data_IF_210803139188
#
_entry.id   IF_210803139188
#
_cell.length_a   1.000
_cell.length_b   1.000
_cell.length_c   1.000
_cell.angle_alpha   90.00
_cell.angle_beta   90.00
_cell.angle_gamma   90.00
#
_symmetry.space_group_name_H-M   'P 1'
#
loop_
_entity.id
_entity.type
_entity.pdbx_description
1 polymer ?
#
# COMPACT_ATOMS: atom_id res chain seq x y z
N UNK A 1 18.35 -13.53 -12.64
CA UNK A 1 19.20 -11.94 -12.81
C UNK A 1 18.02 -11.12 -11.80
N UNK A 2 16.81 -11.16 -11.81
CA UNK A 2 16.08 -10.07 -11.08
C UNK A 2 16.19 -10.65 -9.97
N UNK A 3 15.41 -11.91 -9.84
CA UNK A 3 15.84 -13.57 -8.41
C UNK A 3 16.68 -13.00 -7.41
N UNK A 4 18.19 -12.84 -8.14
CA UNK A 4 19.21 -12.60 -7.83
C UNK A 4 19.33 -11.48 -7.45
N UNK A 5 19.14 -10.21 -7.66
CA UNK A 5 18.91 -8.80 -7.68
C UNK A 5 18.08 -8.62 -6.46
N UNK A 6 16.60 -9.26 -6.32
CA UNK A 6 15.91 -9.69 -5.13
C UNK A 6 16.42 -9.67 -3.82
N UNK A 7 17.56 -10.95 -3.97
CA UNK A 7 18.34 -11.62 -2.96
C UNK A 7 19.20 -11.11 -2.77
N UNK A 8 19.79 -10.36 -3.16
CA UNK A 8 20.90 -9.43 -2.95
C UNK A 8 20.24 -7.81 -2.53
N UNK A 9 19.05 -7.56 -2.50
CA UNK A 9 18.23 -6.16 -2.38
C UNK A 9 18.79 -5.77 -0.50
N UNK A 10 18.74 -6.87 -0.21
CA UNK A 10 18.02 -6.65 1.54
C UNK A 10 19.44 -6.40 2.44
N UNK A 11 20.97 -6.21 2.01
CA UNK A 11 22.20 -5.90 2.42
C UNK A 11 21.95 -4.73 2.90
N UNK A 12 21.23 -3.79 2.76
CA UNK A 12 21.50 -2.16 2.90
C UNK A 12 20.16 -1.83 3.85
N UNK A 13 18.91 -1.95 3.64
CA UNK A 13 18.55 -0.91 4.00
C UNK A 13 17.24 -1.37 5.19
N UNK A 14 16.66 -2.62 4.99
CA UNK A 14 15.65 -3.40 6.10
C UNK A 14 15.71 -4.48 6.14
N UNK A 15 16.53 -5.15 6.81
CA UNK A 15 17.26 -6.46 7.07
C UNK A 15 16.09 -6.63 8.89
N UNK A 16 15.95 -5.45 9.50
CA UNK A 16 14.94 -5.84 10.50
C UNK A 16 13.06 -5.98 10.46
N UNK A 17 12.68 -5.53 9.35
CA UNK A 17 11.74 -5.51 8.65
C UNK A 17 11.23 -6.97 8.63
N UNK A 18 10.24 -7.16 9.18
CA UNK A 18 9.87 -9.07 8.72
C UNK A 18 9.13 -8.85 7.65
N UNK A 19 7.39 -7.88 7.47
CA UNK A 19 7.00 -8.03 6.68
C UNK A 19 7.76 -7.93 4.90
N UNK A 20 8.60 -6.95 5.11
CA UNK A 20 9.33 -6.83 4.00
C UNK A 20 10.40 -7.86 3.33
N UNK A 21 10.76 -8.46 4.18
CA UNK A 21 11.67 -9.69 3.91
C UNK A 21 10.85 -11.14 3.64
N UNK A 22 10.12 -11.10 4.38
CA UNK A 22 9.09 -12.46 3.99
C UNK A 22 8.19 -11.78 2.56
N UNK A 23 8.07 -10.44 2.03
CA UNK A 23 7.62 -10.53 0.69
C UNK A 23 8.52 -10.66 -0.40
N UNK A 24 9.94 -9.74 0.19
CA UNK A 24 10.67 -9.95 -0.74
C UNK A 24 11.61 -11.36 -1.34
N UNK A 25 11.54 -12.54 -0.20
CA UNK A 25 11.73 -13.53 -0.84
C UNK A 25 10.38 -14.84 -1.55
N UNK A 26 9.59 -13.73 -1.28
CA UNK A 26 8.24 -14.40 -2.14
C UNK A 26 8.36 -14.08 -3.56
N UNK A 27 8.98 -12.24 -3.54
CA UNK A 27 9.04 -12.26 -4.86
C UNK A 27 10.14 -12.78 -5.79
N UNK A 28 11.10 -13.20 -4.83
CA UNK A 28 12.39 -13.92 -4.93
C UNK A 28 11.51 -15.18 -5.52
N UNK A 29 10.95 -15.87 -5.09
CA UNK A 29 10.45 -17.20 -5.31
C UNK A 29 9.58 -17.53 -6.97
N UNK A 30 8.90 -15.91 -6.93
CA UNK A 30 8.00 -16.04 -8.14
C UNK A 30 8.96 -15.60 -9.16
N UNK A 31 10.30 -15.15 -8.99
CA UNK A 31 11.36 -15.13 -10.07
C UNK A 31 11.72 -16.29 -10.77
N UNK A 32 11.99 -17.22 -9.66
CA UNK A 32 12.68 -18.30 -9.65
C UNK A 32 11.90 -19.29 -10.73
N UNK A 33 10.69 -19.57 -9.88
CA UNK A 33 9.49 -20.04 -10.38
C UNK A 33 9.33 -19.72 -12.45
N UNK A 34 9.67 -18.30 -12.40
CA UNK A 34 9.10 -17.75 -13.86
C UNK A 34 10.78 -18.21 -14.83
N UNK A 35 11.61 -17.74 -14.15
CA UNK A 35 12.88 -18.54 -14.92
C UNK A 35 12.96 -20.00 -15.05
N UNK A 36 12.29 -21.15 -14.08
CA UNK A 36 11.90 -22.42 -14.21
C UNK A 36 11.27 -22.78 -15.36
N UNK A 37 9.89 -22.11 -15.66
CA UNK A 37 8.94 -22.05 -16.75
C UNK A 37 9.62 -21.84 -17.77
N UNK A 38 10.40 -20.90 -18.29
CA UNK A 38 10.99 -20.40 -19.34
C UNK A 38 11.79 -22.02 -20.03
N UNK A 39 13.03 -22.23 -18.79
CA UNK A 39 13.79 -23.12 -18.60
C UNK A 39 13.35 -24.43 -19.30
N UNK A 40 12.19 -25.24 -18.61
CA UNK A 40 11.38 -26.04 -19.04
C UNK A 40 10.77 -25.96 -20.00
N UNK A 41 10.30 -25.02 -20.83
CA UNK A 41 9.32 -24.21 -22.03
C UNK A 41 10.52 -24.78 -23.42
N UNK A 42 12.30 -24.04 -23.26
CA UNK A 42 13.06 -24.38 -24.58
C UNK A 42 13.21 -25.57 -24.33
N UNK A 43 13.18 -26.61 -23.54
CA UNK A 43 13.94 -27.60 -23.56
C UNK A 43 13.39 -28.93 -23.78
N UNK A 44 11.88 -28.83 -23.41
CA UNK A 44 10.94 -29.87 -23.45
C UNK A 44 9.95 -29.37 -24.86
N UNK A 45 9.67 -28.01 -24.98
CA UNK A 45 9.51 -28.05 -26.33
C UNK A 45 7.51 -28.18 -26.47
N UNK A 46 7.23 -27.92 -25.11
CA UNK A 46 5.62 -27.80 -24.91
C UNK A 46 5.25 -27.13 -26.01
N UNK A 47 5.37 -25.66 -26.70
CA UNK A 47 4.95 -25.16 -27.56
C UNK A 47 5.23 -25.77 -29.16
N UNK A 48 5.80 -26.44 -29.05
CA UNK A 48 6.27 -27.05 -30.53
C UNK A 48 4.82 -28.69 -30.57
N UNK A 49 4.21 -28.96 -29.46
CA UNK A 49 3.37 -30.03 -29.04
C UNK A 49 1.78 -29.76 -29.50
N UNK A 50 1.79 -28.14 -29.56
CA UNK A 50 0.55 -27.88 -30.09
C UNK A 50 0.00 -26.70 -29.05
N UNK A 51 -0.68 -25.89 -29.63
CA UNK A 51 -0.77 -24.45 -28.60
C UNK A 51 -1.80 -24.63 -27.58
N UNK A 52 -2.48 -25.39 -27.61
CA UNK A 52 -3.62 -26.26 -26.40
C UNK A 52 -2.28 -26.54 -25.51
N UNK A 53 -1.40 -27.57 -25.24
CA UNK A 53 -0.42 -27.89 -24.75
C UNK A 53 0.30 -26.75 -23.64
N UNK A 54 0.86 -25.83 -25.30
CA UNK A 54 1.51 -24.77 -24.32
C UNK A 54 0.71 -23.74 -23.85
N UNK A 55 -0.91 -24.12 -23.89
CA UNK A 55 -1.82 -23.03 -23.10
C UNK A 55 -2.03 -23.58 -21.88
N UNK A 56 -1.89 -24.67 -21.80
CA UNK A 56 -2.02 -25.36 -20.76
C UNK A 56 -1.22 -24.90 -19.05
N UNK A 57 0.58 -25.59 -19.98
CA UNK A 57 1.53 -25.35 -19.38
C UNK A 57 1.63 -23.83 -18.64
N UNK A 58 1.11 -22.56 -20.12
CA UNK A 58 1.60 -21.31 -19.12
C UNK A 58 0.27 -21.20 -18.34
N UNK A 59 -0.67 -21.73 -17.71
CA UNK A 59 -1.35 -21.64 -16.92
C UNK A 59 -0.97 -21.98 -15.47
N UNK A 60 -0.94 -23.36 -15.75
CA UNK A 60 0.01 -24.25 -14.62
C UNK A 60 0.97 -23.19 -14.27
N UNK A 61 2.08 -22.59 -14.90
CA UNK A 61 2.94 -21.64 -14.52
C UNK A 61 2.50 -20.59 -14.14
N UNK A 62 2.06 -19.58 -14.50
CA UNK A 62 1.43 -18.54 -14.30
C UNK A 62 0.67 -18.10 -13.05
N UNK A 63 -0.28 -19.14 -13.01
CA UNK A 63 -1.57 -18.94 -11.83
C UNK A 63 -0.39 -18.46 -10.53
N UNK A 64 0.41 -20.07 -9.83
CA UNK A 64 0.79 -19.66 -9.05
C UNK A 64 2.38 -18.44 -8.66
N UNK A 65 2.64 -18.27 -10.31
CA UNK A 65 3.07 -17.21 -9.79
C UNK A 65 2.39 -15.63 -9.55
N UNK A 66 1.35 -15.95 -9.91
CA UNK A 66 0.80 -14.43 -10.25
C UNK A 66 -0.16 -14.67 -8.67
N UNK A 67 -0.15 -15.79 -8.11
CA UNK A 67 -0.47 -15.66 -6.61
C UNK A 67 0.24 -15.34 -5.81
N UNK A 68 1.67 -16.10 -5.97
CA UNK A 68 2.91 -15.47 -5.02
C UNK A 68 3.15 -14.30 -5.12
N UNK A 69 3.26 -13.41 -6.33
CA UNK A 69 3.34 -11.58 -6.26
C UNK A 69 2.06 -10.98 -5.89
N UNK A 70 0.93 -11.67 -5.47
CA UNK A 70 -0.15 -11.04 -5.19
C UNK A 70 -0.02 -11.21 -3.15
N UNK A 71 0.53 -12.27 -3.04
CA UNK A 71 0.64 -12.54 -1.32
C UNK A 71 2.05 -11.82 -1.03
N UNK A 72 3.31 -11.50 -1.73
CA UNK A 72 4.19 -10.64 -1.40
C UNK A 72 3.14 -9.28 -1.25
N UNK A 73 2.76 -8.32 -2.19
CA UNK A 73 2.20 -7.25 -2.55
C UNK A 73 1.50 -6.94 -0.85
N UNK A 74 -0.27 -7.91 -0.66
CA UNK A 74 -0.84 -8.24 0.33
C UNK A 74 0.01 -8.08 1.45
N UNK A 75 0.79 -8.70 1.53
CA UNK A 75 2.02 -9.21 3.14
C UNK A 75 2.56 -7.64 3.45
N UNK A 76 3.18 -6.75 2.68
CA UNK A 76 3.65 -5.55 2.72
C UNK A 76 2.39 -4.72 2.61
N UNK A 77 1.35 -4.67 2.12
CA UNK A 77 0.47 -3.44 2.14
C UNK A 77 -0.37 -3.57 3.10
N UNK A 78 -1.05 -4.90 4.06
CA UNK A 78 -1.58 -5.53 4.76
C UNK A 78 -2.14 -4.54 6.04
N UNK A 79 -3.06 -3.72 6.40
CA UNK A 79 -3.10 -3.69 7.51
C UNK A 79 -4.06 -4.50 8.28
N UNK A 80 -4.27 -5.58 8.17
CA UNK A 80 -5.00 -6.61 9.19
C UNK A 80 -4.19 -7.77 9.15
N UNK A 81 -4.27 -8.91 9.68
CA UNK A 81 -3.45 -10.07 10.16
C UNK A 81 -4.11 -10.79 8.75
N UNK A 82 -4.86 -10.56 7.79
CA UNK A 82 -5.53 -11.35 7.00
C UNK A 82 -4.79 -12.19 5.64
N UNK A 83 -3.60 -12.43 5.88
CA UNK A 83 -2.91 -12.74 5.09
C UNK A 83 -3.06 -14.41 5.03
N UNK A 84 -3.25 -14.83 5.88
CA UNK A 84 -3.74 -16.16 5.81
C UNK A 84 -4.85 -16.90 5.07
N UNK A 85 -5.81 -15.83 4.86
CA UNK A 85 -7.02 -15.82 3.86
C UNK A 85 -7.21 -15.76 2.65
N UNK A 86 -6.26 -14.64 2.34
CA UNK A 86 -5.70 -14.69 1.12
C UNK A 86 -5.07 -15.64 0.10
N UNK A 87 -4.14 -16.07 1.23
CA UNK A 87 -3.27 -17.39 1.04
C UNK A 87 -4.21 -18.67 0.56
N UNK A 88 -5.11 -19.50 2.01
CA UNK A 88 -6.00 -20.40 1.41
C UNK A 88 -7.15 -20.04 -0.07
N UNK A 89 -7.50 -18.92 -0.18
CA UNK A 89 -8.41 -18.18 -1.29
C UNK A 89 -7.38 -18.75 -2.62
N UNK A 90 -6.52 -18.37 -2.63
CA UNK A 90 -5.59 -18.44 -3.60
C UNK A 90 -5.41 -19.95 -3.98
N UNK A 91 -4.91 -20.55 -3.08
CA UNK A 91 -4.26 -22.04 -3.00
C UNK A 91 -5.36 -23.00 -3.52
N UNK A 92 -6.77 -22.66 -3.43
CA UNK A 92 -7.94 -23.24 -3.22
C UNK A 92 -8.18 -23.07 -4.46
N UNK A 93 -8.29 -21.97 -5.17
CA UNK A 93 -8.05 -21.32 -6.50
C UNK A 93 -7.07 -22.14 -7.93
N UNK A 94 -5.89 -22.26 -7.19
CA UNK A 94 -4.59 -22.65 -8.11
C UNK A 94 -5.65 -24.56 -8.01
N UNK A 95 -6.14 -25.05 -6.94
CA UNK A 95 -6.03 -26.23 -6.86
C UNK A 95 -7.08 -27.13 -7.39
N UNK A 96 -8.18 -25.74 -7.89
CA UNK A 96 -9.18 -26.28 -8.99
C UNK A 96 -8.38 -26.58 -10.49
N UNK A 97 -8.35 -25.42 -10.38
CA UNK A 97 -6.70 -25.41 -11.83
C UNK A 97 -6.43 -26.50 -11.82
N UNK A 98 -5.73 -27.50 -11.29
CA UNK A 98 -4.61 -28.47 -11.05
C UNK A 98 -5.92 -29.29 -11.34
N UNK A 99 -6.93 -29.95 -10.13
CA UNK A 99 -7.52 -30.63 -10.91
C UNK A 99 -8.65 -30.61 -12.08
N UNK A 100 -8.93 -29.69 -12.81
CA UNK A 100 -9.16 -29.57 -13.99
C UNK A 100 -8.58 -29.97 -14.81
N UNK A 101 -7.02 -29.60 -14.51
CA UNK A 101 -6.11 -30.13 -15.87
C UNK A 101 -5.94 -32.19 -15.71
N UNK A 102 -6.22 -32.47 -14.24
CA UNK A 102 -6.19 -33.86 -14.08
C UNK A 102 -7.20 -34.51 -14.64
N UNK A 103 -8.07 -34.18 -14.40
CA UNK A 103 -9.45 -34.37 -14.78
C UNK A 103 -9.40 -34.94 -16.48
N UNK A 104 -8.86 -33.61 -17.45
CA UNK A 104 -8.41 -33.84 -18.59
C UNK A 104 -7.83 -34.49 -19.15
N UNK A 105 -6.41 -34.58 -18.39
CA UNK A 105 -5.67 -36.06 -18.66
C UNK A 105 -6.55 -37.07 -18.67
N UNK A 106 -6.85 -37.76 -17.52
CA UNK A 106 -7.28 -38.87 -17.85
C UNK A 106 -8.60 -38.95 -18.95
N UNK A 107 -9.11 -38.14 -18.66
CA UNK A 107 -9.99 -38.20 -20.00
C UNK A 107 -9.55 -38.21 -21.44
N UNK A 108 -8.33 -37.36 -21.62
CA UNK A 108 -8.34 -37.59 -22.85
C UNK A 108 -7.03 -38.78 -23.10
N UNK A 109 -6.14 -38.97 -21.73
CA UNK A 109 -4.87 -39.75 -21.98
C UNK A 109 -3.86 -39.21 -22.38
N UNK A 110 -3.77 -37.89 -22.82
CA UNK A 110 -2.80 -36.65 -23.34
C UNK A 110 -2.49 -35.53 -22.58
N UNK A 111 -1.81 -34.95 -22.95
CA UNK A 111 -1.49 -33.00 -21.98
C UNK A 111 -2.65 -32.05 -23.15
N UNK A 112 -3.37 -32.88 -24.00
CA UNK A 112 -4.17 -31.75 -24.86
C UNK A 112 -5.89 -32.58 -24.46
N UNK A 113 -6.02 -31.53 -23.17
CA UNK A 113 -7.15 -31.55 -22.27
C UNK A 113 -8.57 -31.27 -23.08
N UNK A 114 -8.23 -31.20 -24.14
CA UNK A 114 -10.08 -30.34 -24.92
C UNK A 114 -10.59 -29.31 -24.84
N UNK A 115 -12.03 -29.87 -24.86
CA UNK A 115 -12.64 -28.94 -23.92
C UNK A 115 -12.54 -28.05 -22.67
N UNK A 116 -11.87 -28.93 -21.89
CA UNK A 116 -11.77 -28.51 -20.30
C UNK A 116 -10.24 -27.22 -20.44
N UNK A 117 -9.72 -26.96 -21.14
CA UNK A 117 -8.86 -25.95 -21.63
C UNK A 117 -10.04 -24.85 -21.66
N UNK A 118 -10.93 -24.36 -22.29
CA UNK A 118 -11.64 -22.85 -21.71
C UNK A 118 -12.24 -23.17 -20.19
N UNK A 119 -12.04 -24.36 -19.73
CA UNK A 119 -12.86 -24.59 -17.84
C UNK A 119 -11.59 -23.85 -17.69
N UNK A 120 -10.63 -24.44 -17.23
CA UNK A 120 -9.09 -24.25 -16.88
C UNK A 120 -9.09 -22.38 -17.21
N UNK A 121 -9.26 -22.11 -18.69
CA UNK A 121 -8.66 -20.73 -18.42
C UNK A 121 -9.73 -19.49 -17.96
N UNK A 122 -10.90 -19.91 -17.87
CA UNK A 122 -12.13 -19.54 -17.07
C UNK A 122 -11.49 -19.10 -15.81
N UNK A 123 -11.37 -20.17 -15.22
CA UNK A 123 -10.93 -20.46 -13.89
C UNK A 123 -9.73 -19.34 -13.28
N UNK A 124 -8.36 -19.81 -14.58
CA UNK A 124 -7.20 -18.64 -14.69
C UNK A 124 -7.36 -17.08 -14.49
N UNK A 125 -8.68 -16.62 -15.53
CA UNK A 125 -9.34 -15.02 -15.50
C UNK A 125 -9.85 -14.96 -14.68
N UNK A 126 -10.56 -15.88 -13.65
CA UNK A 126 -11.01 -15.59 -12.24
C UNK A 126 -10.12 -15.21 -11.31
N UNK A 127 -9.17 -16.11 -11.25
CA UNK A 127 -8.29 -15.91 -10.18
C UNK A 127 -7.37 -14.62 -11.17
N UNK A 128 -6.96 -13.89 -11.98
CA UNK A 128 -6.15 -12.90 -11.92
C UNK A 128 -7.50 -11.94 -11.61
N UNK A 129 -8.43 -11.94 -12.06
CA UNK A 129 -9.85 -10.95 -11.41
C UNK A 129 -10.03 -10.55 -10.15
N UNK A 130 -9.65 -11.87 -8.86
CA UNK A 130 -9.69 -11.59 -7.93
C UNK A 130 -8.19 -11.43 -7.10
N UNK A 131 -7.10 -11.48 -7.99
CA UNK A 131 -5.77 -11.01 -7.64
C UNK A 131 -5.78 -9.64 -7.53
N UNK A 132 -6.26 -8.94 -9.10
CA UNK A 132 -6.33 -7.93 -8.96
C UNK A 132 -7.07 -6.78 -8.25
N UNK A 133 -8.31 -7.62 -7.80
CA UNK A 133 -9.30 -7.00 -6.44
C UNK A 133 -8.55 -6.86 -5.47
N UNK A 134 -7.83 -7.86 -4.92
CA UNK A 134 -7.90 -7.48 -3.42
C UNK A 134 -6.33 -7.11 -3.06
N UNK A 135 -5.39 -6.78 -4.32
CA UNK A 135 -4.68 -5.67 -4.06
C UNK A 135 -5.15 -4.59 -3.72
N UNK A 136 -5.65 -4.04 -5.10
CA UNK A 136 -6.55 -2.69 -5.12
C UNK A 136 -7.38 -2.58 -3.83
N UNK A 137 -7.67 -3.12 -3.15
CA UNK A 137 -8.32 -3.51 -1.62
C UNK A 137 -7.67 -3.08 -0.93
N UNK A 138 -7.37 -3.75 -0.44
CA UNK A 138 -6.08 -3.83 0.57
C UNK A 138 -4.86 -2.74 0.16
N UNK A 139 -4.52 -1.93 -1.05
CA UNK A 139 -3.92 -0.48 -0.88
C UNK A 139 -4.55 0.41 -0.98
N UNK A 140 -6.36 0.50 -0.96
CA UNK A 140 -7.28 1.59 -0.83
C UNK A 140 -6.60 1.49 0.68
N UNK A 141 -7.28 0.33 1.35
CA UNK A 141 -7.61 0.69 2.79
C UNK A 141 -6.59 1.23 3.56
N UNK A 142 -4.69 0.45 2.95
CA UNK A 142 -3.81 1.27 3.70
C UNK A 142 -3.99 2.86 3.21
N UNK A 143 -3.81 3.07 2.27
CA UNK A 143 -3.99 4.45 1.58
C UNK A 143 -4.82 5.48 2.45
N UNK A 144 -6.38 5.27 2.73
CA UNK A 144 -7.07 5.56 4.10
C UNK A 144 -6.33 5.86 5.53
N UNK A 145 -5.95 4.82 5.72
CA UNK A 145 -5.08 4.74 7.15
C UNK A 145 -4.21 5.61 6.91
N UNK A 146 -2.92 5.58 6.21
CA UNK A 146 -2.27 6.63 6.18
C UNK A 146 -2.86 7.93 6.00
N UNK A 147 -3.45 8.07 5.12
CA UNK A 147 -3.70 9.64 4.72
C UNK A 147 -5.04 9.55 6.38
N UNK A 148 -5.63 9.20 7.09
CA UNK A 148 -6.00 9.43 8.29
C UNK A 148 -4.75 9.87 9.84
N UNK A 149 -3.95 8.97 9.62
CA UNK A 149 -2.84 9.14 10.58
C UNK A 149 -1.12 9.30 10.65
N UNK A 150 -1.45 9.89 9.20
CA UNK A 150 -0.15 10.82 8.90
C UNK A 150 -0.18 12.24 8.70
N UNK A 151 0.82 13.18 9.07
CA UNK A 151 0.81 14.78 8.73
C UNK A 151 1.35 14.54 7.04
N UNK A 152 2.23 13.88 7.27
CA UNK A 152 3.54 14.19 6.11
C UNK A 152 2.74 13.62 4.74
N UNK A 153 3.03 14.21 3.62
CA UNK A 153 2.98 14.65 2.53
C UNK A 153 3.43 13.17 1.69
N UNK A 154 3.09 11.71 1.54
CA UNK A 154 2.96 10.49 1.27
C UNK A 154 3.05 10.83 -0.33
N UNK A 155 2.41 11.80 -0.81
CA UNK A 155 1.88 11.88 -2.41
C UNK A 155 2.96 11.42 -3.59
N UNK A 156 4.22 12.25 -3.47
CA UNK A 156 5.23 11.62 -4.54
C UNK A 156 5.23 9.91 -4.49
N UNK A 157 5.21 9.65 -3.64
CA UNK A 157 5.55 8.26 -3.51
C UNK A 157 4.25 7.09 -3.56
N UNK A 158 3.44 7.83 -2.96
CA UNK A 158 2.14 6.78 -3.64
C UNK A 158 1.52 6.95 -5.25
N UNK A 159 2.22 8.12 -6.09
CA UNK A 159 2.04 7.77 -7.58
C UNK A 159 3.03 7.20 -7.96
N UNK A 160 4.02 6.92 -7.88
CA UNK A 160 5.32 5.86 -8.40
C UNK A 160 4.71 4.64 -7.57
N UNK A 161 4.23 4.08 -6.63
CA UNK A 161 4.18 2.79 -6.23
C UNK A 161 3.18 2.55 -6.77
N UNK A 162 1.52 3.36 -7.64
CA UNK A 162 0.41 3.30 -7.96
C UNK A 162 0.72 3.18 -9.83
N UNK A 163 1.75 3.84 -9.96
CA UNK A 163 1.90 3.76 -11.47
C UNK A 163 2.55 2.43 -11.64
N UNK A 164 3.43 1.77 -11.06
CA UNK A 164 4.25 -0.10 -10.98
C UNK A 164 3.15 -0.62 -11.12
N UNK A 165 2.37 -0.81 -10.08
CA UNK A 165 0.85 -1.69 -9.80
C UNK A 165 0.17 -1.41 -11.04
N UNK A 166 -0.13 -0.25 -11.77
CA UNK A 166 -1.51 0.03 -12.63
C UNK A 166 -0.63 -0.76 -14.18
N UNK A 167 0.87 -0.74 -14.05
CA UNK A 167 1.28 -1.18 -15.07
C UNK A 167 1.32 -3.38 -14.89
N UNK A 168 1.22 -3.69 -14.11
CA UNK A 168 1.20 -4.84 -13.58
C UNK A 168 0.01 -5.33 -13.79
N UNK A 169 -0.70 -4.54 -13.47
CA UNK A 169 -2.74 -4.88 -13.59
C UNK A 169 -2.90 -5.20 -15.09
N UNK A 170 -2.41 -3.90 -15.81
CA UNK A 170 -2.59 -4.23 -17.44
C UNK A 170 -1.79 -5.50 -18.23
N UNK A 171 -0.32 -5.60 -17.39
CA UNK A 171 -0.06 -6.67 -18.02
C UNK A 171 -0.63 -7.93 -17.77
N UNK A 172 -0.81 -8.52 -16.38
CA UNK A 172 -1.65 -9.60 -16.34
C UNK A 172 -3.24 -9.35 -16.58
N UNK A 173 -3.99 -8.44 -17.00
CA UNK A 173 -5.47 -8.40 -17.81
C UNK A 173 -5.11 -9.12 -19.95
N UNK A 174 -3.69 -8.18 -19.65
CA UNK A 174 -3.56 -8.90 -21.23
C UNK A 174 -3.09 -10.64 -20.91
N UNK A 175 -2.76 -11.16 -20.20
CA UNK A 175 -2.33 -12.52 -19.99
C UNK A 175 -3.05 -13.76 -20.51
N UNK A 176 -4.14 -13.45 -20.30
CA UNK A 176 -5.50 -14.61 -21.01
C UNK A 176 -5.58 -14.26 -22.22
N UNK A 177 -5.32 -13.49 -23.03
CA UNK A 177 -5.57 -13.51 -24.88
C UNK A 177 -3.76 -13.80 -24.48
N UNK A 178 -2.22 -13.74 -24.64
CA UNK A 178 -1.45 -14.00 -24.93
C UNK A 178 -1.18 -16.16 -24.90
N UNK A 179 -1.73 -15.80 -24.08
CA UNK A 179 -1.77 -17.49 -23.36
C UNK A 179 -3.00 -18.14 -24.47
N UNK A 180 -3.56 -17.57 -25.22
CA UNK A 180 -4.75 -17.97 -26.53
C UNK A 180 -4.05 -17.97 -27.47
N UNK A 181 -3.24 -16.80 -28.22
CA UNK A 181 -2.90 -16.35 -29.09
C UNK A 181 -1.42 -16.13 -29.14
N UNK A 182 -0.66 -17.62 -29.47
CA UNK A 182 0.90 -17.70 -29.72
C UNK A 182 1.69 -17.12 -30.09
N UNK A 183 1.07 -16.35 -31.58
CA UNK A 183 1.97 -15.38 -32.21
C UNK A 183 2.25 -13.78 -31.32
N UNK A 184 1.28 -13.34 -30.76
CA UNK A 184 1.23 -12.53 -29.75
C UNK A 184 2.24 -12.31 -28.61
N UNK A 185 2.33 -13.66 -28.19
CA UNK A 185 3.56 -14.08 -27.35
C UNK A 185 4.57 -13.13 -27.59
N UNK A 186 5.35 -13.39 -29.03
CA UNK A 186 6.38 -12.91 -29.37
C UNK A 186 6.74 -11.47 -29.42
N UNK A 187 5.73 -10.39 -29.41
CA UNK A 187 5.71 -9.18 -29.40
C UNK A 187 5.22 -8.53 -28.10
N UNK A 188 4.39 -9.14 -27.67
CA UNK A 188 4.18 -8.86 -25.96
C UNK A 188 5.04 -9.08 -25.06
N UNK A 189 5.29 -10.29 -25.28
CA UNK A 189 6.64 -10.67 -24.38
C UNK A 189 7.55 -10.06 -23.89
N UNK A 190 8.37 -9.41 -24.46
CA UNK A 190 9.59 -8.45 -24.07
C UNK A 190 9.02 -7.25 -23.35
N UNK A 191 7.82 -6.70 -23.76
CA UNK A 191 7.03 -6.07 -23.26
C UNK A 191 6.37 -6.11 -21.34
N UNK A 192 6.15 -7.44 -21.41
CA UNK A 192 5.54 -7.63 -19.85
C UNK A 192 7.33 -8.22 -19.53
N UNK A 193 7.77 -8.49 -20.16
CA UNK A 193 9.46 -8.31 -19.26
C UNK A 193 10.24 -7.38 -18.47
N UNK A 194 9.67 -5.99 -19.31
CA UNK A 194 10.39 -5.09 -19.04
C UNK A 194 9.40 -4.31 -17.72
N UNK A 195 7.49 -4.93 -17.64
CA UNK A 195 7.12 -4.09 -16.73
C UNK A 195 7.64 -5.32 -15.48
N UNK A 196 7.73 -6.29 -15.51
CA UNK A 196 8.16 -6.76 -14.52
C UNK A 196 9.42 -6.37 -13.92
N UNK A 197 10.67 -6.03 -15.03
CA UNK A 197 11.90 -5.30 -14.66
C UNK A 197 11.41 -4.41 -13.48
N UNK A 198 10.43 -2.99 -14.37
CA UNK A 198 10.32 -2.05 -13.32
C UNK A 198 9.49 -2.08 -12.11
N UNK A 199 8.93 -3.19 -12.23
CA UNK A 199 7.93 -3.01 -10.79
C UNK A 199 9.40 -3.78 -10.21
N UNK A 200 9.66 -4.99 -10.35
CA UNK A 200 10.63 -4.96 -8.72
C UNK A 200 11.69 -4.17 -8.90
N UNK A 201 12.14 -3.71 -9.14
CA UNK A 201 13.20 -2.16 -9.63
C UNK A 201 12.08 -0.90 -8.67
N UNK A 202 11.08 -0.64 -9.02
CA UNK A 202 10.60 -0.23 -8.23
C UNK A 202 10.13 -0.63 -6.77
N UNK A 203 9.92 -1.75 -6.46
CA UNK A 203 10.11 -2.73 -5.20
C UNK A 203 10.84 -2.58 -4.22
N UNK A 204 12.32 -2.83 -4.92
CA UNK A 204 13.47 -2.61 -4.58
C UNK A 204 13.74 -0.89 -4.05
N UNK A 205 13.40 -0.03 -4.39
CA UNK A 205 13.67 1.45 -4.64
C UNK A 205 12.42 1.76 -3.65
N UNK A 206 11.71 1.26 -3.01
CA UNK A 206 10.73 2.14 -2.33
C UNK A 206 11.51 2.46 -0.91
N UNK A 207 12.53 1.28 -0.80
CA UNK A 207 13.45 1.39 0.74
C UNK A 207 14.01 3.12 0.17
N UNK A 208 14.35 3.65 -0.50
CA UNK A 208 15.00 4.69 -0.85
C UNK A 208 14.23 6.03 -0.54
N UNK A 209 13.07 6.19 -0.51
CA UNK A 209 12.00 6.87 -0.64
C UNK A 209 11.07 6.89 0.63
N UNK A 210 11.32 6.24 1.88
CA UNK A 210 11.03 6.00 2.96
C UNK A 210 12.18 6.58 4.00
N UNK A 211 11.57 7.77 4.85
CA UNK A 211 12.43 8.04 5.66
C UNK A 211 13.15 7.26 6.83
N UNK A 212 14.23 7.62 7.28
CA UNK A 212 14.71 6.60 8.51
C UNK A 212 13.74 7.01 9.84
N UNK A 213 12.98 8.23 10.09
CA UNK A 213 12.14 8.44 11.18
C UNK A 213 10.62 7.89 10.67
N UNK A 214 10.17 7.80 9.40
CA UNK A 214 9.34 6.43 9.41
C UNK A 214 9.92 5.12 9.94
N UNK A 215 10.58 4.63 10.01
CA UNK A 215 11.12 3.11 10.50
C UNK A 215 10.82 2.99 12.27
N UNK A 216 11.12 4.48 12.84
CA UNK A 216 10.67 4.58 14.00
C UNK A 216 9.46 4.82 14.45
N UNK A 217 8.87 5.51 13.80
CA UNK A 217 7.38 5.54 13.91
C UNK A 217 6.41 3.89 13.92
N UNK A 218 6.88 3.34 12.42
CA UNK A 218 6.16 1.94 12.30
C UNK A 218 6.68 0.70 13.45
N UNK A 219 7.77 1.05 14.10
CA UNK A 219 8.37 0.36 15.31
C UNK A 219 7.48 0.85 16.21
N UNK A 220 7.34 1.48 16.51
CA UNK A 220 6.45 2.25 18.31
C UNK A 220 5.26 2.01 17.53
N UNK A 221 4.38 2.26 16.43
CA UNK A 221 2.94 1.74 16.21
C UNK A 221 2.77 0.22 16.08
N UNK A 222 3.78 -0.19 15.84
CA UNK A 222 3.87 -2.16 15.91
C UNK A 222 3.58 -2.47 17.62
N UNK A 223 4.95 -1.11 18.04
CA UNK A 223 4.28 -2.02 19.37
C UNK A 223 3.10 -1.85 20.41
N UNK A 224 2.84 -0.51 20.09
CA UNK A 224 1.70 0.31 20.36
C UNK A 224 0.31 -0.69 20.37
N UNK A 225 0.08 -1.51 19.02
CA UNK A 225 -0.72 -2.39 18.39
C UNK A 225 -0.73 -3.56 19.15
N UNK A 226 0.44 -3.31 19.72
CA UNK A 226 1.33 -5.35 20.19
C UNK A 226 0.12 -4.97 21.33
N UNK A 227 0.82 -3.81 22.19
CA UNK A 227 0.50 -3.65 23.70
C UNK A 227 -1.49 -3.23 23.95
N UNK A 228 -2.22 -2.52 22.91
CA UNK A 228 -3.27 -2.69 22.59
C UNK A 228 -4.02 -3.69 22.27
N UNK A 229 -3.35 -4.53 21.45
CA UNK A 229 -3.90 -5.75 21.25
C UNK A 229 -3.76 -7.56 22.55
N UNK A 230 -2.76 -6.63 23.38
CA UNK A 230 -2.56 -7.80 24.38
C UNK A 230 -3.55 -7.24 25.52
N UNK A 231 -4.10 -5.82 25.49
CA UNK A 231 -5.03 -5.19 26.55
C UNK A 231 -6.20 -5.90 26.22
N UNK A 232 -6.41 -5.62 24.43
CA UNK A 232 -7.98 -6.17 24.27
C UNK A 232 -8.04 -7.67 24.61
N UNK A 233 -7.22 -8.51 24.70
CA UNK A 233 -7.09 -10.30 25.06
C UNK A 233 -7.57 -10.43 25.86
N UNK A 234 -7.17 -9.76 27.19
CA UNK A 234 -7.16 -9.71 28.59
C UNK A 234 -8.47 -8.89 29.11
N UNK A 235 -8.99 -7.97 28.32
CA UNK A 235 -10.73 -7.58 28.57
C UNK A 235 -11.29 -8.74 27.38
N UNK A 236 -11.47 -9.50 26.25
CA UNK A 236 -12.35 -10.38 25.97
C UNK A 236 -12.23 -11.73 26.93
N UNK A 237 -11.81 -12.13 28.04
CA UNK A 237 -11.50 -12.99 28.83
C UNK A 237 -12.57 -12.36 30.11
N UNK A 238 -12.86 -11.11 30.18
CA UNK A 238 -14.04 -10.17 30.90
C UNK A 238 -14.83 -9.39 30.54
N UNK A 239 -16.09 -10.07 29.35
CA UNK A 239 -16.98 -10.09 29.25
C UNK A 239 -17.80 -8.82 28.58
N UNK A 240 -18.27 -8.79 27.53
CA UNK A 240 -19.67 -7.71 26.53
C UNK A 240 -19.81 -6.54 27.61
N UNK A 241 -18.86 -5.79 27.52
CA UNK A 241 -19.45 -4.53 28.42
C UNK A 241 -19.69 -3.55 26.40
N UNK A 242 -20.62 -2.88 27.47
CA UNK A 242 -20.97 -1.87 25.82
C UNK A 242 -19.77 -0.83 25.92
N UNK A 243 -19.41 -0.72 24.41
CA UNK A 243 -19.01 0.68 24.33
C UNK A 243 -18.80 1.39 25.07
N UNK A 244 -18.00 2.12 26.32
CA UNK A 244 -18.08 3.36 27.41
C UNK A 244 -17.78 4.29 26.29
N UNK A 245 -19.12 4.88 26.03
CA UNK A 245 -18.77 6.40 25.43
C UNK A 245 -18.21 7.02 26.22
N UNK A 246 -16.33 7.94 25.82
CA UNK A 246 -15.63 8.66 26.47
C UNK A 246 -16.62 9.59 27.25
N UNK A 247 -16.20 9.40 28.79
CA UNK A 247 -16.89 10.71 29.34
C UNK A 247 -16.68 12.00 28.93
N UNK A 248 -17.91 12.80 29.33
CA UNK A 248 -17.59 14.57 29.15
C UNK A 248 -16.14 14.78 30.11
N UNK A 249 -15.75 14.57 30.97
CA UNK A 249 -14.45 14.43 31.83
C UNK A 249 -13.27 14.33 31.22
N UNK A 250 -13.22 12.72 30.27
CA UNK A 250 -12.19 12.41 29.72
C UNK A 250 -11.85 13.17 28.22
N UNK A 251 -13.33 13.28 27.68
CA UNK A 251 -13.18 14.40 26.21
C UNK A 251 -12.67 15.77 26.91
N UNK A 252 -13.04 16.62 27.80
CA UNK A 252 -12.75 17.77 28.38
C UNK A 252 -11.10 17.67 28.66
N UNK A 253 -10.74 16.72 29.11
CA UNK A 253 -9.00 16.17 29.67
C UNK A 253 -8.10 16.71 28.52
N UNK A 254 -8.94 15.61 27.22
CA UNK A 254 -8.41 15.64 25.75
C UNK A 254 -8.02 17.24 25.31
N UNK A 255 -8.61 17.67 25.27
CA UNK A 255 -9.16 19.07 24.61
C UNK A 255 -8.27 19.98 25.64
N UNK A 256 -7.96 20.00 26.61
CA UNK A 256 -6.89 20.92 27.15
C UNK A 256 -5.65 20.77 26.91
N UNK A 257 -5.15 19.12 27.17
CA UNK A 257 -4.08 18.67 26.81
C UNK A 257 -3.45 19.12 25.26
N UNK A 258 -4.47 18.99 24.09
CA UNK A 258 -4.32 19.28 23.09
C UNK A 258 -4.12 21.11 22.89
N UNK A 259 -4.96 21.73 23.62
CA UNK A 259 -4.32 23.47 23.75
C UNK A 259 -3.20 23.42 24.34
N UNK A 260 -3.00 22.88 25.41
CA UNK A 260 -1.60 23.19 25.73
C UNK A 260 -0.40 22.38 24.43
N UNK A 261 -0.65 21.80 24.05
CA UNK A 261 0.21 20.84 22.69
C UNK A 261 0.41 21.61 21.92
N UNK A 262 -0.79 22.62 21.06
CA UNK A 262 -0.52 23.87 20.58
C UNK A 262 -0.10 24.43 20.39
N UNK A 263 -0.21 25.32 22.02
CA UNK A 263 0.50 26.33 22.62
C UNK A 263 1.87 26.61 22.63
N UNK A 264 2.52 24.85 22.91
CA UNK A 264 3.68 24.76 22.71
C UNK A 264 4.20 24.43 21.92
N UNK A 265 3.60 25.18 20.45
CA UNK A 265 3.95 24.78 18.99
C UNK A 265 4.48 23.51 18.56
N UNK A 266 3.91 22.51 18.93
CA UNK A 266 4.39 20.74 18.95
C UNK A 266 3.97 20.30 17.52
N UNK A 267 3.17 21.35 17.03
CA UNK A 267 2.36 20.90 15.47
C UNK A 267 3.56 21.62 14.33
N UNK A 268 4.22 22.09 14.76
CA UNK A 268 5.44 22.17 13.84
C UNK A 268 6.17 21.21 13.70
N UNK A 269 6.54 19.87 14.05
CA UNK A 269 7.32 19.09 14.40
C UNK A 269 6.45 18.33 12.55
N UNK A 270 6.84 18.22 11.74
CA UNK A 270 6.19 17.71 9.97
C UNK A 270 5.90 16.21 10.19
N UNK A 271 6.69 15.26 11.26
CA UNK A 271 6.55 13.73 11.59
C UNK A 271 5.44 13.74 12.88
N UNK A 272 4.75 14.27 13.12
CA UNK A 272 3.58 14.20 14.21
C UNK A 272 2.72 13.02 13.48
N UNK A 273 2.73 12.25 14.23
CA UNK A 273 1.72 10.79 13.82
C UNK A 273 0.69 11.09 14.97
N UNK A 274 -0.95 10.73 14.76
CA UNK A 274 -1.94 10.46 16.12
C UNK A 274 -1.19 9.46 16.97
N UNK A 275 0.06 8.80 16.87
CA UNK A 275 0.06 7.81 17.87
C UNK A 275 1.30 8.39 19.34
N UNK A 276 1.79 9.04 18.14
CA UNK A 276 2.79 10.35 19.08
C UNK A 276 2.30 11.99 19.47
N UNK A 277 1.23 11.71 19.35
CA UNK A 277 -0.10 12.77 19.33
C UNK A 277 -0.68 11.88 20.83
N UNK A 278 -1.43 10.73 20.84
CA UNK A 278 -1.61 10.25 21.96
C UNK A 278 -0.63 10.06 22.95
N UNK A 279 0.52 9.99 22.66
CA UNK A 279 1.74 9.44 23.63
C UNK A 279 1.81 10.69 24.61
N UNK A 280 2.11 11.94 23.61
CA UNK A 280 2.35 13.02 24.38
C UNK A 280 1.16 13.75 25.38
N UNK A 281 -0.10 13.45 25.27
CA UNK A 281 -1.11 13.82 25.62
C UNK A 281 -1.39 12.82 26.92
N UNK A 282 -0.90 11.95 27.12
CA UNK A 282 -1.13 10.49 28.07
C UNK A 282 -2.29 9.98 27.70
N UNK A 283 -2.57 10.19 26.49
CA UNK A 283 -4.49 9.02 26.11
C UNK A 283 -4.06 8.24 25.33
N UNK A 284 -4.62 6.79 25.06
CA UNK A 284 -4.77 5.89 24.15
C UNK A 284 -5.38 6.67 22.47
N UNK A 285 -4.94 5.62 21.79
CA UNK A 285 -5.05 6.13 20.20
C UNK A 285 -6.74 6.48 20.04
N UNK A 286 -7.07 5.51 20.64
CA UNK A 286 -8.58 5.53 20.69
C UNK A 286 -9.64 6.33 20.68
N UNK A 287 -9.10 6.72 22.23
CA UNK A 287 -9.81 7.92 22.75
C UNK A 287 -9.69 9.11 22.07
N UNK A 288 -8.43 9.67 21.57
CA UNK A 288 -7.89 10.63 20.49
C UNK A 288 -9.04 10.41 19.12
N UNK A 289 -8.92 9.34 18.49
CA UNK A 289 -10.03 9.60 17.21
C UNK A 289 -11.03 9.44 17.83
N UNK A 290 -11.38 9.06 19.10
CA UNK A 290 -13.16 9.30 19.21
C UNK A 290 -13.38 10.76 19.61
N UNK A 291 -12.61 11.17 19.98
CA UNK A 291 -12.42 13.09 20.41
C UNK A 291 -12.58 13.57 19.38
N UNK A 292 -11.70 13.24 17.93
CA UNK A 292 -11.74 13.88 16.81
C UNK A 292 -13.19 13.98 16.35
N UNK A 293 -13.31 12.69 16.19
CA UNK A 293 -15.23 12.79 15.61
C UNK A 293 -16.04 12.92 16.23
N UNK A 294 -15.99 13.47 17.68
CA UNK A 294 -16.61 13.62 18.36
C UNK A 294 -17.15 14.75 18.42
N UNK A 295 -15.51 15.68 18.70
CA UNK A 295 -15.67 16.73 19.62
C UNK A 295 -15.29 17.91 17.73
N UNK A 296 -14.54 17.24 17.17
CA UNK A 296 -14.68 18.63 16.04
C UNK A 296 -14.92 17.79 14.87
N UNK A 297 -15.94 16.90 14.36
CA UNK A 297 -16.43 16.39 13.53
C UNK A 297 -15.55 16.35 12.48
N UNK A 298 -14.06 16.07 12.72
CA UNK A 298 -12.68 15.53 11.52
C UNK A 298 -12.14 14.60 11.94
N UNK A 299 -11.26 14.58 11.29
CA UNK A 299 -10.07 13.44 11.62
C UNK A 299 -8.83 14.00 11.74
N UNK A 300 -7.56 13.43 12.40
CA UNK A 300 -6.22 14.54 12.65
C UNK A 300 -6.01 14.87 12.04
N UNK A 301 -5.96 14.53 10.99
CA UNK A 301 -4.70 15.02 9.16
C UNK A 301 -5.39 16.55 9.34
N UNK A 302 -6.98 16.20 9.04
CA UNK A 302 -7.39 17.64 8.80
C UNK A 302 -7.39 18.63 9.90
N UNK A 303 -7.32 18.11 11.15
CA UNK A 303 -7.70 19.05 11.87
C UNK A 303 -6.18 19.73 11.89
N UNK A 304 -4.86 18.61 12.42
CA UNK A 304 -3.35 19.20 12.52
C UNK A 304 -3.60 20.69 10.87
N UNK A 305 -4.19 19.96 9.62
CA UNK A 305 -3.94 21.11 8.41
C UNK A 305 -4.31 22.17 8.82
N UNK A 306 -5.40 22.06 9.50
CA UNK A 306 -6.49 23.38 9.88
C UNK A 306 -5.12 24.36 10.58
N UNK A 307 -4.76 23.79 11.84
CA UNK A 307 -3.97 24.43 12.50
C UNK A 307 -2.86 24.54 11.78
N UNK A 308 -2.20 24.32 11.33
CA UNK A 308 -0.62 24.60 10.05
C UNK A 308 -1.27 25.94 9.25
N UNK A 309 -2.39 25.70 8.47
CA UNK A 309 -2.94 26.51 7.59
C UNK A 309 -3.03 27.96 8.72
N UNK A 310 -3.94 28.42 9.16
CA UNK A 310 -4.23 29.47 10.00
C UNK A 310 -2.44 29.78 10.68
N UNK A 311 -1.62 29.00 11.11
CA UNK A 311 -0.64 29.66 11.33
C UNK A 311 0.47 29.93 10.06
N UNK A 312 -0.19 29.37 8.83
CA UNK A 312 0.34 30.42 7.88
C UNK A 312 0.05 31.28 7.28
N UNK A 313 -1.36 31.81 7.45
CA UNK A 313 -1.90 32.80 7.06
C UNK A 313 -1.56 33.93 8.22
N UNK A 314 -1.46 33.21 9.54
CA UNK A 314 -0.61 34.46 10.10
C UNK A 314 0.42 34.92 9.80
N UNK A 315 2.14 33.70 9.44
CA UNK A 315 3.27 33.94 8.96
C UNK A 315 3.11 35.18 7.96
N UNK A 316 2.23 34.45 6.79
CA UNK A 316 2.45 35.60 5.72
C UNK A 316 1.98 37.09 5.89
N UNK A 317 1.33 37.66 6.60
CA UNK A 317 0.41 38.61 7.49
C UNK A 317 1.47 39.25 7.67
N UNK A 318 2.24 38.86 8.76
CA UNK A 318 3.55 39.53 9.66
C UNK A 318 4.69 39.35 8.88
N UNK A 319 4.84 38.64 7.77
CA UNK A 319 6.34 38.67 7.42
C UNK A 319 6.00 38.11 5.74
N UNK A 320 5.47 39.78 5.37
CA UNK A 320 5.33 39.37 3.97
C UNK A 320 6.83 38.95 2.70
N UNK A 321 7.73 39.37 3.16
CA UNK A 321 9.22 38.64 2.62
C UNK A 321 9.21 37.28 2.64
N UNK A 322 8.66 36.49 3.88
CA UNK A 322 9.02 34.59 3.66
C UNK A 322 8.52 34.27 2.19
N UNK A 323 9.53 33.59 2.05
CA UNK A 323 9.53 32.22 0.70
C UNK A 323 8.02 31.63 1.14
N UNK A 324 7.73 30.09 0.12
CA UNK A 324 6.64 29.84 1.03
C UNK A 324 7.49 28.57 1.36
N UNK A 325 8.98 28.42 1.19
CA UNK A 325 9.77 27.51 1.45
C UNK A 325 9.92 27.22 2.74
N UNK A 326 10.10 28.70 3.47
CA UNK A 326 10.12 29.15 5.08
C UNK A 326 9.01 29.09 5.86
N UNK A 327 8.09 29.47 4.65
CA UNK A 327 6.44 29.12 5.99
C UNK A 327 6.59 28.20 5.87
N UNK A 328 6.26 27.49 4.76
CA UNK A 328 6.43 25.45 5.03
C UNK A 328 6.91 25.06 6.22
N UNK A 329 8.43 25.42 6.14
CA UNK A 329 8.94 24.88 7.35
C UNK A 329 8.56 25.16 8.66
N UNK A 330 8.13 26.83 9.22
CA UNK A 330 7.78 27.43 10.08
C UNK A 330 6.33 27.19 10.54
N UNK A 331 5.68 26.18 9.66
CA UNK A 331 4.03 25.63 9.92
C UNK A 331 4.45 24.06 10.17
N UNK A 332 5.43 23.60 9.77
CA UNK A 332 5.35 22.40 10.22
C UNK A 332 4.91 21.62 9.00
N UNK A 333 4.78 21.84 7.87
CA UNK A 333 4.71 21.15 6.40
C UNK A 333 6.32 20.57 5.79
N UNK A 334 5.86 19.38 5.08
CA UNK A 334 6.77 18.59 5.21
C UNK A 334 7.11 18.92 3.36
N UNK A 335 6.80 19.80 2.97
CA UNK A 335 6.99 20.35 1.57
C UNK A 335 5.92 21.55 1.36
N UNK A 336 6.78 22.48 0.33
CA UNK A 336 6.06 23.45 0.00
C UNK A 336 5.09 23.39 -1.10
N UNK A 337 5.29 21.89 -1.75
CA UNK A 337 4.28 21.46 -2.34
C UNK A 337 2.93 20.82 -1.59
N UNK A 338 2.67 20.41 -0.11
CA UNK A 338 1.67 20.66 0.64
C UNK A 338 0.90 22.02 0.87
N UNK A 339 1.92 22.95 1.49
CA UNK A 339 0.82 23.71 1.77
C UNK A 339 0.58 24.87 -0.19
N UNK A 340 1.47 24.53 -0.79
CA UNK A 340 0.18 25.09 -2.05
C UNK A 340 -1.07 24.01 -2.12
N UNK A 341 -1.03 22.93 -1.67
CA UNK A 341 -2.35 22.23 -2.11
C UNK A 341 -3.04 22.57 -1.29
N UNK A 342 -3.04 22.88 0.44
CA UNK A 342 -3.93 23.16 1.29
C UNK A 342 -4.38 24.46 0.97
N UNK A 343 -4.02 25.38 0.43
CA UNK A 343 -4.22 27.14 0.44
C UNK A 343 -4.75 26.80 -0.43
N UNK A 344 -4.75 26.17 -1.85
CA UNK A 344 -5.75 26.24 -3.69
C UNK A 344 -6.87 25.34 -3.15
N UNK A 345 -6.87 24.56 -2.11
CA UNK A 345 -8.38 23.52 -1.38
C UNK A 345 -8.68 24.41 -0.82
N UNK A 346 -8.66 25.49 0.45
CA UNK A 346 -9.53 25.75 1.08
C UNK A 346 -9.88 27.61 0.49
N UNK A 347 -8.88 28.29 -0.20
CA UNK A 347 -8.86 29.49 -0.36
C UNK A 347 -9.22 29.74 -2.09
N UNK A 348 -8.98 28.70 -2.96
CA UNK A 348 -8.59 28.43 -3.98
C UNK A 348 -7.60 29.22 -4.69
N UNK A 349 -6.81 29.85 -3.96
CA UNK A 349 -5.57 30.43 -4.52
C UNK A 349 -4.11 29.53 -3.77
N UNK A 350 -3.37 30.31 -4.61
CA UNK A 350 -2.01 29.38 -3.68
C UNK A 350 -1.55 30.59 -3.01
N UNK A 351 -0.14 30.01 -2.10
CA UNK A 351 0.01 31.32 -1.02
C UNK A 351 0.43 32.35 -1.40
N UNK A 352 1.10 32.34 -2.69
CA UNK A 352 1.89 33.91 -3.39
C UNK A 352 0.47 34.88 -3.97
N UNK A 353 -0.67 34.06 -4.27
CA UNK A 353 -1.85 34.61 -4.54
C UNK A 353 -2.53 35.15 -3.64
N UNK A 354 -2.67 34.13 -2.49
CA UNK A 354 -3.11 35.00 -1.37
C UNK A 354 -2.66 35.97 -0.78
N UNK A 355 -0.95 35.73 -0.39
CA UNK A 355 -0.75 36.77 -0.39
C UNK A 355 -0.93 38.00 -0.81
N UNK A 356 -0.33 38.36 -2.13
CA UNK A 356 -0.72 39.66 -3.12
C UNK A 356 -2.29 39.29 -2.93
N UNK A 357 -3.25 39.18 -2.97
CA UNK A 357 -4.74 39.34 -2.49
C UNK A 357 -4.74 40.50 -0.93
N UNK A 358 -4.38 39.66 -0.18
CA UNK A 358 -4.11 40.41 1.22
C UNK A 358 -3.31 41.65 1.88
N UNK A 359 -2.51 41.98 0.67
CA UNK A 359 -1.65 43.45 0.57
C UNK A 359 -2.75 44.19 -0.34
N UNK A 360 -3.46 43.98 -1.06
CA UNK A 360 -3.98 44.69 -1.96
C UNK A 360 -5.41 45.10 -1.31
N UNK A 361 -6.07 44.31 -0.13
CA UNK A 361 -6.90 44.57 0.94
C UNK A 361 -6.50 45.44 1.91
N UNK A 362 -5.39 45.68 1.68
CA UNK A 362 -4.70 46.56 3.05
C UNK A 362 -4.33 47.67 2.94
N UNK A 363 -4.54 48.10 1.60
CA UNK A 363 -4.12 49.81 0.61
C UNK A 363 -5.46 50.17 0.84
#
# INVERSE_FOLDING_TARGET
MLALHLAMASLQVRWKERRYEISRWLLCGAMLLFSIHYFLQMNLGFRGQGADVGAVFNIMFYTPISFIITLSIINMESTTNNVLRYCLRGAAAYALIVIVFVCGVIQNGSLRIGSLLYVMLALFVASMAYFIYSIRDEIQKRKKKLLEESATDLMPYVRYAQTSLTLLYISAAFMPIVILFNTLLLYVGPLMLLIIVFFVHSFVSLDYYISPNDNIINEQDELVEQIDNADIKDEELKVQAPQELLSQERLKQIETALRKWCEDGMYKDCNVTIYSLAANLGCKKYELTEYFNLSEHTNFRTWLSDIRFNEAKRIIKNNPEYNNDTISIECGFSSHTQIYRIFKQKTGLSPSQWRDHNRQQQL
#
